data_IF_441477410847
#
_entry.id   IF_441477410847
#
_cell.length_a   1.000
_cell.length_b   1.000
_cell.length_c   1.000
_cell.angle_alpha   90.00
_cell.angle_beta   90.00
_cell.angle_gamma   90.00
#
_symmetry.space_group_name_H-M   'P 1'
#
loop_
_entity.id
_entity.type
_entity.pdbx_description
1 polymer ?
#
# COMPACT_ATOMS: atom_id res chain seq x y z
N UNK A 1 33.59 -5.39 -7.82
CA UNK A 1 34.21 -4.15 -7.08
C UNK A 1 32.68 -4.61 -6.19
N UNK A 2 33.67 -3.89 -4.36
CA UNK A 2 32.73 -4.84 -3.40
C UNK A 2 31.05 -3.90 -3.51
N UNK A 3 30.30 -4.78 -2.88
CA UNK A 3 28.73 -4.15 -2.78
C UNK A 3 28.71 -2.88 -1.76
N UNK A 4 28.03 -1.83 -2.19
CA UNK A 4 28.12 -0.63 -1.20
C UNK A 4 26.85 -0.29 -1.44
N UNK A 5 26.21 -0.09 -0.24
CA UNK A 5 24.89 0.57 0.36
C UNK A 5 24.73 2.13 0.31
N UNK A 6 23.77 3.03 -0.40
CA UNK A 6 23.63 4.26 -0.24
C UNK A 6 22.13 4.28 0.52
N UNK A 7 22.09 5.58 1.05
CA UNK A 7 20.82 5.58 1.96
C UNK A 7 20.38 7.22 1.91
N UNK A 8 19.19 7.76 1.21
CA UNK A 8 18.69 9.33 1.06
C UNK A 8 17.61 8.98 1.77
N UNK A 9 17.37 10.25 2.25
CA UNK A 9 16.21 10.76 2.98
C UNK A 9 15.63 11.72 1.78
N UNK A 10 15.03 11.70 1.61
CA UNK A 10 14.07 12.65 0.42
C UNK A 10 12.82 13.21 1.07
N UNK A 11 12.29 14.19 0.47
CA UNK A 11 10.75 14.93 0.91
C UNK A 11 9.80 15.19 -0.46
N UNK A 12 8.67 14.55 -0.90
CA UNK A 12 8.22 15.09 -1.53
C UNK A 12 6.46 15.65 -1.77
N UNK A 13 6.45 17.00 -2.11
CA UNK A 13 5.17 17.63 -2.32
C UNK A 13 3.95 16.69 -2.65
N UNK A 14 3.16 16.40 -1.74
CA UNK A 14 1.99 16.60 -1.95
C UNK A 14 1.12 17.64 -3.13
N UNK A 15 -0.11 17.04 -3.69
CA UNK A 15 -0.82 17.94 -4.70
C UNK A 15 -1.96 18.35 -3.75
N UNK A 16 -1.57 19.58 -3.19
CA UNK A 16 -3.12 20.05 -2.46
C UNK A 16 -2.26 19.06 -0.79
N UNK A 17 -3.61 18.38 -0.07
CA UNK A 17 -3.76 18.27 1.15
C UNK A 17 -4.12 16.73 0.98
N UNK A 18 -3.29 15.85 1.72
CA UNK A 18 -4.02 14.33 1.22
C UNK A 18 -4.51 13.88 3.09
N UNK A 19 -5.37 13.76 3.26
CA UNK A 19 -5.93 13.82 4.91
C UNK A 19 -6.84 12.58 4.89
N UNK A 20 -6.86 12.05 5.93
CA UNK A 20 -7.22 10.45 6.52
C UNK A 20 -7.75 10.92 7.78
N UNK A 21 -8.60 9.65 8.58
CA UNK A 21 -9.51 10.26 9.96
C UNK A 21 -8.19 10.78 10.91
N UNK A 22 -6.74 9.71 10.91
CA UNK A 22 -5.72 10.71 11.95
C UNK A 22 -5.21 11.70 11.55
N UNK A 23 -5.52 12.43 10.70
CA UNK A 23 -5.08 13.40 10.28
C UNK A 23 -4.91 13.81 8.29
N UNK A 24 -3.93 15.28 8.66
CA UNK A 24 -3.47 15.53 7.30
C UNK A 24 -2.11 15.22 7.02
N UNK A 25 -1.80 15.61 5.29
CA UNK A 25 0.13 15.72 5.01
C UNK A 25 -0.30 16.33 4.02
N UNK A 26 0.96 17.22 3.74
CA UNK A 26 1.26 18.26 2.61
C UNK A 26 2.93 17.85 1.72
N UNK A 27 3.23 16.46 2.21
CA UNK A 27 4.82 16.18 1.84
C UNK A 27 4.78 14.52 1.93
N UNK A 28 5.32 13.73 1.20
CA UNK A 28 5.32 12.15 1.01
C UNK A 28 6.69 12.47 1.58
N UNK A 29 7.30 12.23 2.73
CA UNK A 29 8.44 11.66 3.56
C UNK A 29 9.50 9.99 3.54
N UNK A 30 10.10 9.86 2.37
CA UNK A 30 10.70 8.48 1.97
C UNK A 30 11.80 8.35 2.22
N UNK A 31 12.28 7.20 2.03
CA UNK A 31 13.81 6.67 2.39
C UNK A 31 13.79 5.59 1.14
N UNK A 32 15.48 6.16 0.26
CA UNK A 32 15.67 5.40 -0.35
C UNK A 32 17.07 4.46 -0.26
N UNK A 33 16.75 2.53 -0.60
CA UNK A 33 18.12 2.45 -0.62
C UNK A 33 18.89 2.12 -2.14
N UNK A 34 20.27 2.64 -1.89
CA UNK A 34 20.58 2.02 -3.45
C UNK A 34 21.93 1.31 -3.34
N UNK A 35 21.94 -0.07 -3.75
CA UNK A 35 22.94 -1.31 -3.35
C UNK A 35 23.29 -1.44 -5.06
N UNK A 36 24.98 -0.90 -4.90
CA UNK A 36 25.68 -1.04 -5.94
C UNK A 36 26.72 -2.30 -5.60
N UNK A 37 26.25 -3.05 -7.12
CA UNK A 37 28.07 -4.18 -7.02
C UNK A 37 27.82 -4.06 -8.25
N UNK A 38 29.12 -4.50 -8.24
CA UNK A 38 29.90 -4.84 -9.73
C UNK A 38 29.22 -3.48 -11.01
N UNK A 39 29.31 -2.41 -10.31
CA UNK A 39 28.69 -1.05 -11.39
C UNK A 39 27.36 -1.13 -11.74
N UNK A 40 26.65 -2.02 -11.37
CA UNK A 40 24.83 -2.35 -11.46
C UNK A 40 24.66 -1.89 -9.85
N UNK A 41 23.85 -1.04 -10.47
CA UNK A 41 22.64 -0.47 -9.12
C UNK A 41 21.07 -1.17 -8.73
N UNK A 42 20.73 -1.36 -7.78
CA UNK A 42 19.52 -1.51 -7.53
C UNK A 42 18.65 -0.71 -6.57
N UNK A 43 17.81 -0.04 -6.64
CA UNK A 43 16.71 0.63 -5.53
C UNK A 43 15.74 0.12 -5.25
N UNK A 44 15.47 0.50 -3.90
CA UNK A 44 14.27 0.47 -3.07
C UNK A 44 14.19 1.37 -2.65
N UNK A 45 12.86 2.01 -1.99
CA UNK A 45 12.18 2.90 -1.63
C UNK A 45 11.38 2.30 -0.61
N UNK A 46 10.97 2.73 0.94
CA UNK A 46 10.17 3.06 1.68
C UNK A 46 9.16 4.18 2.67
N UNK A 47 8.43 3.68 2.81
CA UNK A 47 7.37 5.43 4.02
C UNK A 47 7.65 5.11 5.56
N UNK A 48 8.04 5.87 5.94
CA UNK A 48 7.83 5.22 7.31
C UNK A 48 6.43 5.45 8.01
N UNK A 49 6.44 4.98 9.09
CA UNK A 49 4.74 5.17 9.12
C UNK A 49 4.93 5.32 10.64
N UNK A 50 4.75 6.63 11.32
CA UNK A 50 4.58 7.03 13.00
C UNK A 50 3.16 6.36 13.20
N UNK A 51 2.03 6.22 13.14
CA UNK A 51 1.39 4.54 13.57
C UNK A 51 1.51 3.42 13.81
N UNK A 52 2.73 3.27 13.23
CA UNK A 52 3.41 2.02 13.48
C UNK A 52 4.70 2.19 14.63
N UNK A 53 5.29 3.27 15.02
CA UNK A 53 6.09 3.66 16.05
C UNK A 53 7.27 3.69 14.99
N UNK A 54 7.33 4.50 13.81
CA UNK A 54 8.48 4.55 12.97
C UNK A 54 8.71 6.14 12.10
N UNK A 55 9.99 6.63 12.66
CA UNK A 55 10.33 7.69 11.98
C UNK A 55 11.75 7.91 10.85
N UNK A 56 11.37 8.69 10.17
CA UNK A 56 12.70 8.75 9.32
C UNK A 56 14.18 8.24 9.94
N UNK A 57 14.43 9.14 11.09
CA UNK A 57 15.87 8.61 11.82
C UNK A 57 15.79 7.08 11.84
N UNK A 58 14.50 6.69 12.62
CA UNK A 58 14.66 5.43 13.16
C UNK A 58 14.89 4.50 12.48
N UNK A 59 14.04 4.41 11.04
CA UNK A 59 14.29 3.66 9.98
C UNK A 59 15.65 3.82 9.44
N UNK A 60 16.00 5.05 8.76
CA UNK A 60 17.39 5.23 8.10
C UNK A 60 18.42 4.67 9.23
N UNK A 61 18.75 4.38 10.66
CA UNK A 61 19.27 4.10 11.71
C UNK A 61 19.09 2.10 11.69
N UNK A 62 18.09 1.76 11.18
CA UNK A 62 18.21 0.41 10.94
C UNK A 62 18.75 0.18 10.05
N UNK A 63 18.25 0.67 9.08
CA UNK A 63 19.32 0.55 7.49
C UNK A 63 20.74 0.33 7.49
N UNK A 64 20.66 1.72 8.04
CA UNK A 64 22.70 1.69 8.44
C UNK A 64 22.81 0.52 8.94
N UNK A 65 22.39 0.43 10.43
CA UNK A 65 23.33 -0.78 11.12
C UNK A 65 23.05 -2.32 10.33
N UNK A 66 22.18 -2.34 9.18
CA UNK A 66 22.10 -3.52 8.98
C UNK A 66 23.27 -3.53 7.42
N UNK A 67 24.06 -2.13 6.98
CA UNK A 67 24.75 -2.18 6.22
C UNK A 67 26.09 -3.25 6.26
N UNK A 68 26.69 -3.39 7.14
CA UNK A 68 27.59 -4.18 7.21
C UNK A 68 27.17 -5.66 6.34
N UNK A 69 25.66 -6.34 6.14
CA UNK A 69 25.59 -7.56 6.26
C UNK A 69 25.16 -7.31 4.73
N UNK A 70 24.69 -5.81 4.49
CA UNK A 70 24.01 -5.92 3.04
C UNK A 70 25.53 -5.80 2.15
N UNK A 71 26.52 -4.89 2.40
CA UNK A 71 27.84 -4.84 1.71
C UNK A 71 28.95 -6.44 1.74
N UNK A 72 28.49 -7.26 3.24
CA UNK A 72 28.97 -8.44 2.69
C UNK A 72 28.25 -9.58 1.65
N UNK A 73 27.25 -9.27 0.80
CA UNK A 73 26.79 -9.94 0.09
C UNK A 73 25.67 -10.52 0.52
N UNK A 74 24.96 -10.19 1.62
CA UNK A 74 23.39 -10.99 2.22
C UNK A 74 22.07 -11.22 1.03
N UNK A 75 21.52 -12.00 1.18
CA UNK A 75 20.55 -12.61 0.36
C UNK A 75 19.15 -11.70 0.40
N UNK A 76 18.14 -11.20 -0.24
CA UNK A 76 16.91 -11.66 0.27
C UNK A 76 16.50 -12.46 0.95
N UNK A 77 16.39 -13.08 1.06
CA UNK A 77 15.36 -14.38 1.94
C UNK A 77 16.01 -14.28 3.27
N UNK A 78 17.94 -14.00 3.48
CA UNK A 78 18.70 -14.17 4.52
C UNK A 78 18.10 -12.50 5.44
N UNK A 79 17.59 -11.56 4.32
CA UNK A 79 17.48 -10.42 5.03
C UNK A 79 15.86 -10.66 6.16
N UNK A 80 14.80 -11.95 5.83
CA UNK A 80 13.76 -11.90 6.51
C UNK A 80 14.38 -12.22 7.84
N UNK A 81 15.37 -12.93 8.34
CA UNK A 81 15.90 -12.94 9.69
C UNK A 81 16.74 -12.13 10.62
N UNK A 82 17.27 -10.97 9.66
CA UNK A 82 18.30 -10.15 10.15
C UNK A 82 17.43 -8.93 10.66
N UNK A 83 16.48 -8.98 9.34
CA UNK A 83 16.00 -7.57 9.49
C UNK A 83 14.30 -7.99 10.11
N UNK A 84 13.80 -7.01 11.17
CA UNK A 84 11.94 -7.27 11.16
C UNK A 84 11.65 -6.52 10.21
N UNK A 85 10.39 -6.97 9.90
CA UNK A 85 9.42 -6.34 9.11
C UNK A 85 9.29 -4.52 9.28
N UNK A 86 8.98 -4.57 8.46
CA UNK A 86 9.21 -2.50 8.63
C UNK A 86 9.46 -2.09 7.57
N UNK A 87 9.45 -0.44 7.17
CA UNK A 87 9.56 0.28 6.12
C UNK A 87 11.04 -0.12 5.90
N UNK A 88 12.49 -0.13 6.75
CA UNK A 88 13.85 -0.39 6.85
C UNK A 88 13.70 -1.66 5.73
N UNK A 89 13.61 -2.40 6.01
CA UNK A 89 13.78 -3.92 5.34
C UNK A 89 13.10 -4.06 4.11
N UNK A 90 11.65 -3.43 3.92
CA UNK A 90 11.21 -2.64 2.76
C UNK A 90 12.19 -2.23 1.81
N UNK A 91 12.84 -1.25 2.61
CA UNK A 91 13.96 -0.54 1.10
C UNK A 91 14.82 -1.17 0.69
N UNK A 92 15.33 -2.00 1.71
CA UNK A 92 16.37 -2.89 1.80
C UNK A 92 16.37 -4.25 0.92
N UNK A 93 14.92 -4.77 0.76
CA UNK A 93 14.74 -6.03 0.36
C UNK A 93 14.19 -5.42 -1.14
N UNK A 94 13.44 -4.51 -1.40
CA UNK A 94 13.43 -3.85 -2.90
C UNK A 94 14.59 -3.90 -3.87
N UNK A 95 15.31 -3.44 -3.62
CA UNK A 95 16.88 -2.80 -3.38
C UNK A 95 17.76 -3.90 -3.75
N UNK A 96 17.75 -5.23 -2.89
CA UNK A 96 17.93 -6.51 -3.74
C UNK A 96 17.34 -7.01 -4.34
N UNK A 97 16.21 -6.93 -4.79
CA UNK A 97 15.80 -7.48 -5.59
C UNK A 97 15.96 -7.04 -7.38
N UNK A 98 15.88 -5.64 -7.36
CA UNK A 98 15.98 -4.95 -8.72
C UNK A 98 17.70 -5.01 -8.73
N UNK A 99 18.92 -5.19 -8.02
CA UNK A 99 20.18 -5.17 -8.39
C UNK A 99 20.19 -6.70 -8.83
N UNK A 100 19.70 -8.03 -8.28
CA UNK A 100 19.48 -9.13 -8.74
C UNK A 100 18.97 -9.16 -9.90
N UNK A 101 18.20 -8.47 -10.38
CA UNK A 101 17.05 -8.61 -11.55
C UNK A 101 18.44 -7.84 -12.69
N UNK A 102 19.08 -6.88 -12.58
CA UNK A 102 20.21 -5.90 -13.32
C UNK A 102 20.80 -6.68 -13.46
N UNK A 103 21.62 -7.25 -12.52
CA UNK A 103 23.18 -8.17 -12.54
C UNK A 103 22.42 -9.10 -13.59
N UNK A 104 21.26 -10.13 -13.42
CA UNK A 104 21.37 -11.58 -14.12
C UNK A 104 20.38 -11.25 -15.49
N UNK A 105 20.31 -10.01 -15.62
CA UNK A 105 19.40 -10.06 -16.80
C UNK A 105 18.06 -10.77 -16.55
N UNK A 106 17.96 -10.91 -15.80
CA UNK A 106 16.76 -11.86 -15.56
C UNK A 106 15.68 -10.65 -15.07
N UNK A 107 14.45 -10.46 -15.57
CA UNK A 107 13.42 -9.57 -15.14
C UNK A 107 12.73 -10.34 -13.97
N UNK A 108 12.22 -9.76 -12.27
CA UNK A 108 12.04 -10.06 -11.18
C UNK A 108 10.48 -10.53 -11.62
N UNK A 109 9.68 -10.53 -12.85
CA UNK A 109 8.36 -11.21 -13.26
C UNK A 109 8.78 -12.45 -13.63
N UNK A 110 9.94 -12.30 -14.31
CA UNK A 110 10.14 -14.05 -14.37
C UNK A 110 10.88 -14.66 -13.61
N UNK A 111 11.48 -14.20 -12.72
CA UNK A 111 11.93 -14.86 -11.39
C UNK A 111 10.65 -15.12 -10.69
N UNK A 112 9.35 -14.47 -10.32
CA UNK A 112 8.48 -14.99 -10.13
C UNK A 112 7.70 -15.99 -10.86
N UNK A 113 7.73 -16.07 -11.63
CA UNK A 113 7.00 -17.00 -12.65
C UNK A 113 5.81 -16.28 -13.42
N UNK A 114 5.22 -14.96 -13.09
CA UNK A 114 4.77 -14.33 -13.67
C UNK A 114 4.68 -14.47 -14.75
N UNK A 115 3.46 -14.44 -15.78
CA UNK A 115 3.40 -14.29 -17.09
C UNK A 115 3.38 -12.92 -17.67
N UNK A 116 3.24 -12.66 -18.82
CA UNK A 116 3.27 -10.76 -19.26
C UNK A 116 2.55 -10.31 -18.09
N UNK A 117 3.41 -9.15 -17.87
CA UNK A 117 2.60 -8.12 -16.97
C UNK A 117 1.79 -7.16 -16.99
N UNK A 118 0.23 -7.30 -16.60
CA UNK A 118 -0.64 -6.45 -17.36
C UNK A 118 -0.59 -5.29 -16.75
N UNK A 119 -0.91 -4.24 -17.59
CA UNK A 119 -1.27 -2.84 -16.84
C UNK A 119 -2.41 -3.54 -15.28
N UNK A 120 -2.68 -2.84 -14.08
CA UNK A 120 -3.63 -2.96 -13.31
C UNK A 120 -5.12 -1.19 -13.38
N UNK A 121 -6.28 -1.91 -12.92
CA UNK A 121 -6.64 -0.89 -12.33
C UNK A 121 -6.16 -0.71 -11.38
N UNK A 122 -6.09 0.79 -10.60
CA UNK A 122 -5.40 1.25 -8.99
C UNK A 122 -6.84 1.96 -9.16
N UNK A 123 -7.00 2.56 -7.85
CA UNK A 123 -7.80 3.03 -7.00
C UNK A 123 -7.09 4.45 -7.17
N UNK A 124 -7.98 5.59 -6.89
CA UNK A 124 -7.81 6.76 -6.94
C UNK A 124 -8.58 7.17 -5.76
N UNK A 125 -7.47 7.99 -4.87
CA UNK A 125 -8.02 8.57 -3.10
C UNK A 125 -8.83 9.77 -3.32
N UNK A 126 -10.09 9.77 -2.78
CA UNK A 126 -11.08 11.09 -2.34
C UNK A 126 -10.56 11.30 -0.71
N UNK A 127 -9.75 12.64 -0.75
CA UNK A 127 -9.56 12.60 1.00
C UNK A 127 -10.74 13.10 1.41
N UNK A 128 -10.95 12.55 2.82
CA UNK A 128 -11.69 12.94 3.81
C UNK A 128 -11.89 14.51 4.21
N UNK A 129 -13.80 15.26 3.64
CA UNK A 129 -13.25 16.35 4.22
C UNK A 129 -14.85 16.27 4.06
N UNK A 130 -15.72 17.73 4.10
CA UNK A 130 -16.81 17.67 4.41
C UNK A 130 -18.05 16.89 2.71
N UNK A 131 -19.07 16.66 2.87
CA UNK A 131 -19.85 15.37 2.07
C UNK A 131 -19.88 16.66 0.91
N UNK A 132 -20.12 17.40 0.52
CA UNK A 132 -20.14 18.45 -0.80
C UNK A 132 -18.67 18.46 -0.89
N UNK A 133 -17.53 18.84 -0.10
CA UNK A 133 -16.59 18.77 -0.91
C UNK A 133 -15.63 17.39 -1.49
N UNK A 134 -16.15 16.22 -0.76
CA UNK A 134 -15.87 14.81 -1.11
C UNK A 134 -16.68 14.79 -2.61
N UNK A 135 -17.84 14.95 -2.63
CA UNK A 135 -18.52 14.86 -3.74
C UNK A 135 -18.68 16.02 -5.32
N UNK A 136 -17.36 17.18 -5.09
CA UNK A 136 -17.21 17.40 -5.84
C UNK A 136 -15.96 16.87 -6.34
N UNK A 137 -14.95 16.44 -5.42
CA UNK A 137 -13.75 15.36 -5.68
C UNK A 137 -14.40 14.25 -6.42
N UNK A 138 -15.01 13.61 -5.95
CA UNK A 138 -15.77 11.71 -6.55
C UNK A 138 -16.35 12.78 -8.15
N UNK A 139 -16.72 14.06 -8.48
CA UNK A 139 -17.65 13.81 -9.37
C UNK A 139 -16.39 14.36 -10.56
N UNK A 140 -15.29 15.23 -10.38
CA UNK A 140 -14.00 15.33 -10.89
C UNK A 140 -13.27 14.04 -11.77
N UNK A 141 -13.56 12.87 -10.72
CA UNK A 141 -12.79 12.05 -11.09
C UNK A 141 -13.45 10.89 -11.18
N UNK A 142 -15.27 11.07 -11.47
CA UNK A 142 -16.06 10.19 -11.59
C UNK A 142 -15.97 8.77 -13.00
N UNK A 143 -14.78 9.31 -14.10
CA UNK A 143 -14.55 9.14 -15.07
C UNK A 143 -13.45 7.77 -14.51
N UNK A 144 -12.71 7.96 -13.39
CA UNK A 144 -12.09 6.41 -12.65
C UNK A 144 -13.07 5.01 -12.41
N UNK A 145 -12.48 4.32 -13.15
CA UNK A 145 -13.10 3.18 -12.68
C UNK A 145 -13.45 2.21 -10.81
N UNK A 146 -12.54 2.26 -10.27
CA UNK A 146 -12.22 2.63 -8.64
C UNK A 146 -11.72 3.50 -8.04
N UNK A 147 -12.64 3.99 -7.09
CA UNK A 147 -12.42 5.32 -6.29
C UNK A 147 -12.37 4.84 -4.79
N UNK A 148 -11.08 5.19 -3.90
CA UNK A 148 -10.98 5.39 -2.79
C UNK A 148 -11.45 5.98 -1.68
N UNK A 149 -12.37 5.81 -0.92
CA UNK A 149 -12.87 6.89 -0.16
C UNK A 149 -12.64 7.41 1.33
N UNK A 150 -12.10 8.11 1.69
CA UNK A 150 -11.40 7.81 3.44
C UNK A 150 -13.11 8.58 4.03
N UNK A 151 -13.23 8.02 4.78
CA UNK A 151 -13.90 8.13 5.83
C UNK A 151 -13.48 7.93 7.43
N UNK A 152 -14.43 7.81 8.44
CA UNK A 152 -14.01 7.47 9.97
C UNK A 152 -13.89 8.50 10.88
N UNK A 153 -15.61 8.90 10.73
CA UNK A 153 -16.28 9.93 12.14
C UNK A 153 -17.46 9.01 11.87
N UNK A 154 -18.19 10.01 12.90
CA UNK A 154 -19.24 9.40 13.59
C UNK A 154 -20.62 9.80 12.89
N UNK A 155 -20.57 10.45 11.58
CA UNK A 155 -21.48 11.12 10.59
C UNK A 155 -21.15 10.63 9.36
N UNK A 156 -20.48 9.60 9.02
CA UNK A 156 -20.47 9.02 7.51
C UNK A 156 -21.26 8.91 6.37
N UNK A 157 -22.46 8.79 7.14
CA UNK A 157 -23.87 8.59 5.75
C UNK A 157 -23.51 9.48 5.10
N UNK A 158 -23.59 10.63 5.34
CA UNK A 158 -24.24 11.93 4.17
C UNK A 158 -22.92 11.71 3.13
N UNK A 159 -21.10 11.31 3.72
CA UNK A 159 -20.26 11.53 2.91
C UNK A 159 -20.53 10.19 2.07
N UNK A 160 -21.24 9.12 2.63
CA UNK A 160 -20.81 7.98 1.25
C UNK A 160 -21.85 8.10 0.43
N UNK A 161 -23.06 8.48 0.82
CA UNK A 161 -24.29 8.78 -0.07
C UNK A 161 -23.80 10.22 -1.23
N UNK A 162 -23.34 11.19 -0.26
CA UNK A 162 -22.77 12.13 -1.42
C UNK A 162 -21.71 11.73 -2.44
N UNK A 163 -20.76 10.72 -2.54
CA UNK A 163 -19.52 10.78 -3.13
C UNK A 163 -20.58 9.42 -3.78
N UNK A 164 -21.26 8.80 -3.68
CA UNK A 164 -21.88 7.61 -4.63
C UNK A 164 -22.84 8.41 -5.62
N UNK A 165 -24.11 9.53 -5.34
CA UNK A 165 -24.66 9.91 -5.92
C UNK A 165 -23.52 10.93 -7.10
N UNK A 166 -22.30 11.21 -6.50
CA UNK A 166 -21.28 11.96 -7.29
C UNK A 166 -20.54 11.43 -8.83
N UNK A 167 -20.28 9.94 -8.22
CA UNK A 167 -19.78 8.74 -9.11
C UNK A 167 -20.67 7.63 -9.08
N UNK A 168 -21.62 7.90 -9.66
CA UNK A 168 -22.92 6.58 -9.92
C UNK A 168 -22.16 5.20 -9.79
N UNK A 169 -21.27 5.39 -11.41
CA UNK A 169 -20.70 4.33 -11.94
C UNK A 169 -19.41 3.61 -11.71
N UNK A 170 -18.28 4.54 -11.03
CA UNK A 170 -17.60 4.24 -9.84
C UNK A 170 -17.32 2.68 -9.30
N UNK A 171 -16.73 1.66 -9.15
CA UNK A 171 -16.12 1.11 -7.95
C UNK A 171 -15.93 1.75 -6.46
N UNK A 172 -16.69 1.61 -5.67
CA UNK A 172 -16.19 2.13 -4.47
C UNK A 172 -15.51 1.57 -3.56
N UNK A 173 -14.69 1.87 -3.02
CA UNK A 173 -13.98 1.29 -1.31
C UNK A 173 -14.00 2.43 -0.55
N UNK A 174 -14.55 1.87 0.84
CA UNK A 174 -14.11 2.62 1.88
C UNK A 174 -12.87 2.67 2.72
N UNK A 175 -12.11 3.35 3.23
CA UNK A 175 -11.42 3.53 4.23
C UNK A 175 -11.50 4.56 5.34
N UNK A 176 -11.84 3.86 6.36
CA UNK A 176 -12.22 4.41 7.68
C UNK A 176 -10.68 4.83 8.89
N UNK A 177 -9.30 4.02 8.31
CA UNK A 177 -8.42 4.10 9.05
C UNK A 177 -8.28 3.87 10.43
N UNK A 178 -9.51 3.20 11.11
CA UNK A 178 -9.83 2.67 12.28
C UNK A 178 -10.74 3.89 12.70
N UNK A 179 -10.93 4.84 12.32
CA UNK A 179 -11.92 5.84 12.63
C UNK A 179 -13.42 5.66 13.31
N UNK A 180 -14.22 4.65 12.94
CA UNK A 180 -15.28 4.43 13.22
C UNK A 180 -15.27 3.92 15.00
N UNK A 181 -16.38 4.49 15.44
CA UNK A 181 -16.51 4.00 16.47
C UNK A 181 -17.72 2.69 16.56
N UNK A 182 -17.65 2.14 17.62
CA UNK A 182 -18.24 0.38 17.66
C UNK A 182 -19.95 0.95 17.20
N UNK A 183 -20.32 1.94 18.37
CA UNK A 183 -21.79 2.33 18.07
C UNK A 183 -22.24 2.86 16.43
N UNK A 184 -21.52 3.50 15.82
CA UNK A 184 -22.48 3.27 14.73
C UNK A 184 -21.91 2.68 13.44
N UNK A 185 -21.01 0.97 13.54
CA UNK A 185 -20.21 0.11 12.76
C UNK A 185 -21.51 -0.06 11.33
N UNK A 186 -22.31 -0.87 12.39
CA UNK A 186 -23.37 -1.51 11.80
C UNK A 186 -23.88 -0.90 10.75
N UNK A 187 -24.43 0.29 11.26
CA UNK A 187 -25.25 1.24 10.70
C UNK A 187 -24.37 2.08 9.46
N UNK A 188 -22.94 2.28 9.22
CA UNK A 188 -22.30 2.48 8.49
C UNK A 188 -22.22 1.50 7.53
N UNK A 189 -21.94 0.14 8.01
CA UNK A 189 -21.62 -0.84 6.83
C UNK A 189 -23.12 -1.29 6.14
N UNK A 190 -23.99 -0.73 6.76
CA UNK A 190 -25.34 -0.78 6.07
C UNK A 190 -25.74 0.21 5.07
N UNK A 191 -25.43 1.25 5.07
CA UNK A 191 -24.90 2.35 4.65
C UNK A 191 -24.07 2.20 3.21
N UNK A 192 -23.04 1.73 3.56
CA UNK A 192 -22.06 1.58 2.30
C UNK A 192 -22.79 0.00 1.44
N UNK A 193 -23.39 -0.98 2.09
CA UNK A 193 -23.89 -1.69 1.39
C UNK A 193 -24.66 -0.93 0.51
N UNK A 194 -26.32 -0.24 0.96
CA UNK A 194 -27.14 0.59 0.26
C UNK A 194 -26.15 0.97 -0.64
N UNK A 195 -25.35 2.00 -0.78
CA UNK A 195 -24.88 2.79 -1.67
C UNK A 195 -23.91 1.69 -2.74
N UNK A 196 -23.85 0.53 -2.63
CA UNK A 196 -23.48 -0.26 -3.50
C UNK A 196 -21.48 -0.08 -3.45
N UNK A 197 -20.94 -0.05 -2.19
CA UNK A 197 -19.85 -0.08 -2.26
C UNK A 197 -19.35 -1.78 -1.64
N UNK A 198 -18.00 -1.41 -2.13
CA UNK A 198 -17.23 -3.11 -2.50
C UNK A 198 -16.81 -3.45 -1.46
N UNK A 199 -16.14 -2.58 -0.68
CA UNK A 199 -15.19 -3.39 0.34
C UNK A 199 -15.17 -1.97 1.28
N UNK A 200 -15.00 -2.27 2.89
CA UNK A 200 -14.66 -1.40 3.52
C UNK A 200 -13.13 -1.54 4.55
N UNK A 201 -12.57 -0.74 4.12
CA UNK A 201 -10.95 -1.02 5.05
C UNK A 201 -11.10 -0.29 6.18
N UNK A 202 -10.16 -1.22 7.09
CA UNK A 202 -10.32 -1.17 8.84
C UNK A 202 -11.44 -0.06 9.15
N UNK A 203 -12.14 -0.52 9.72
CA UNK A 203 -13.61 0.49 10.23
C UNK A 203 -13.53 0.49 11.81
N UNK A 204 -12.70 -0.35 12.66
CA UNK A 204 -12.28 -0.03 14.00
C UNK A 204 -10.60 -0.31 14.38
N UNK A 205 -10.31 0.26 15.13
CA UNK A 205 -9.30 -0.04 16.02
C UNK A 205 -8.17 -0.84 16.01
N UNK A 206 -7.23 -0.96 15.67
CA UNK A 206 -6.51 -2.71 15.57
C UNK A 206 -6.33 -2.96 17.32
N UNK A 207 -6.96 -4.15 17.51
CA UNK A 207 -6.86 -4.72 18.71
C UNK A 207 -8.23 -4.53 19.21
N UNK A 208 -8.73 -2.78 18.96
CA UNK A 208 -10.51 -3.34 19.70
C UNK A 208 -11.47 -3.05 18.38
N UNK A 209 -11.07 -4.95 18.00
CA UNK A 209 -11.94 -4.98 16.23
C UNK A 209 -12.81 -5.91 16.63
N UNK A 210 -13.04 -6.64 17.95
CA UNK A 210 -13.49 -7.62 18.11
C UNK A 210 -15.22 -7.81 17.69
N UNK A 211 -15.73 -6.66 17.99
CA UNK A 211 -17.03 -6.61 17.53
C UNK A 211 -17.62 -7.10 15.84
N UNK A 212 -16.48 -7.19 15.40
CA UNK A 212 -16.23 -8.06 13.43
C UNK A 212 -16.63 -8.90 13.22
N UNK A 213 -16.12 -9.87 14.48
CA UNK A 213 -16.38 -11.33 14.49
C UNK A 213 -17.88 -11.65 14.60
N UNK A 214 -18.55 -10.62 15.48
CA UNK A 214 -20.38 -11.18 16.31
C UNK A 214 -21.44 -10.68 15.19
N UNK A 215 -21.07 -9.49 14.50
CA UNK A 215 -21.83 -8.56 13.47
C UNK A 215 -21.55 -9.47 11.99
N UNK A 216 -23.11 -9.08 11.36
CA UNK A 216 -23.46 -9.49 10.36
C UNK A 216 -22.34 -8.45 9.55
N UNK A 217 -21.74 -8.80 8.63
CA UNK A 217 -21.12 -7.90 7.45
C UNK A 217 -21.66 -8.06 6.29
N UNK A 218 -22.36 -7.24 5.85
CA UNK A 218 -23.21 -6.90 4.37
C UNK A 218 -22.42 -7.16 3.15
N UNK A 219 -21.16 -6.32 3.44
CA UNK A 219 -19.96 -6.63 2.60
C UNK A 219 -18.92 -6.83 2.71
N UNK A 220 -17.76 -6.88 2.11
CA UNK A 220 -15.87 -7.19 2.42
C UNK A 220 -16.05 -6.15 3.50
N UNK A 221 -15.18 -6.78 4.05
CA UNK A 221 -14.82 -5.68 5.22
C UNK A 221 -12.99 -6.43 5.21
N UNK A 222 -11.89 -4.90 5.29
CA UNK A 222 -11.02 -5.44 5.15
C UNK A 222 -9.75 -5.06 6.12
N UNK A 223 -8.67 -6.09 6.73
CA UNK A 223 -7.72 -5.64 7.25
C UNK A 223 -6.80 -4.58 6.65
N UNK A 224 -6.22 -3.88 7.38
CA UNK A 224 -5.03 -2.82 6.97
C UNK A 224 -3.94 -2.39 8.35
N UNK A 225 -4.32 -1.85 9.59
CA UNK A 225 -3.80 -1.68 10.33
C UNK A 225 -3.29 -2.80 11.26
N UNK A 226 -4.74 -3.83 11.35
CA UNK A 226 -4.78 -5.00 11.85
C UNK A 226 -3.92 -5.85 11.71
N UNK A 227 -3.36 -5.59 10.12
CA UNK A 227 -2.44 -7.12 9.51
C UNK A 227 -0.72 -6.69 9.09
N UNK A 228 0.26 -7.08 9.35
CA UNK A 228 1.36 -6.67 9.17
C UNK A 228 2.19 -7.86 8.14
N UNK A 229 2.10 -8.93 8.47
CA UNK A 229 2.72 -10.07 7.62
C UNK A 229 1.98 -11.54 7.77
N UNK A 230 2.74 -11.93 7.47
CA UNK A 230 2.13 -13.82 6.96
C UNK A 230 1.22 -13.95 8.73
N UNK A 231 2.53 -13.96 9.57
CA UNK A 231 2.33 -14.46 11.05
C UNK A 231 0.60 -14.32 11.50
N UNK A 232 0.02 -12.77 10.96
CA UNK A 232 -1.34 -12.28 11.58
C UNK A 232 -2.58 -12.82 10.90
N UNK A 233 -2.55 -13.25 9.67
CA UNK A 233 -3.43 -13.95 8.71
C UNK A 233 -4.50 -14.54 9.37
N UNK A 234 -4.09 -15.75 10.44
CA UNK A 234 -4.85 -17.24 10.86
C UNK A 234 -5.71 -16.43 11.95
N UNK A 235 -5.13 -15.73 12.56
CA UNK A 235 -6.11 -15.01 13.76
C UNK A 235 -6.98 -14.02 13.34
N UNK A 236 -6.83 -13.55 12.12
CA UNK A 236 -8.18 -12.74 11.63
C UNK A 236 -9.36 -12.98 10.96
N UNK A 237 -9.39 -14.44 10.56
CA UNK A 237 -10.64 -15.14 9.37
C UNK A 237 -11.51 -14.66 10.30
N UNK A 238 -12.03 -14.11 11.24
CA UNK A 238 -13.43 -13.95 11.88
C UNK A 238 -13.65 -12.97 11.91
N UNK A 239 -13.04 -12.18 11.77
CA UNK A 239 -12.81 -10.45 11.88
C UNK A 239 -13.26 -10.00 10.36
N UNK A 240 -12.67 -10.50 9.20
CA UNK A 240 -12.33 -9.82 8.18
C UNK A 240 -12.47 -10.93 7.39
N UNK A 241 -12.47 -10.41 6.08
CA UNK A 241 -13.11 -11.27 4.67
C UNK A 241 -11.81 -10.58 3.79
N UNK A 242 -11.17 -9.81 3.46
CA UNK A 242 -10.26 -9.31 2.88
C UNK A 242 -9.04 -8.70 3.41
N UNK A 243 -7.50 -8.65 3.20
CA UNK A 243 -6.38 -8.25 3.70
C UNK A 243 -5.89 -7.67 2.60
N UNK A 244 -5.18 -6.02 3.13
CA UNK A 244 -4.61 -5.19 2.82
C UNK A 244 -3.21 -5.48 2.70
N UNK A 245 -2.38 -5.55 2.01
CA UNK A 245 -1.31 -5.96 1.83
C UNK A 245 -0.12 -5.05 1.60
N UNK A 246 0.61 -3.93 2.29
CA UNK A 246 1.83 -3.08 1.97
C UNK A 246 3.55 -3.71 2.20
N UNK A 247 3.90 -3.19 1.32
CA UNK A 247 5.28 -3.72 1.32
C UNK A 247 6.22 -3.21 2.57
N UNK A 248 5.35 -1.71 2.71
CA UNK A 248 6.23 -0.91 4.24
C UNK A 248 5.80 -1.95 5.49
N UNK A 249 4.91 -2.46 5.70
CA UNK A 249 4.44 -3.45 6.63
C UNK A 249 5.25 -5.00 6.33
N UNK A 250 4.62 -5.66 5.44
CA UNK A 250 5.62 -6.85 5.16
C UNK A 250 7.25 -6.76 5.36
N UNK A 251 7.49 -5.22 5.12
CA UNK A 251 9.39 -5.45 5.30
C UNK A 251 9.54 -5.86 4.01
N UNK A 252 9.06 -5.69 2.12
CA UNK A 252 9.72 -6.27 1.55
C UNK A 252 9.00 -7.06 0.60
N UNK A 253 9.28 -7.18 -0.97
CA UNK A 253 8.84 -7.94 -1.66
C UNK A 253 8.45 -9.48 -1.33
N UNK A 254 9.49 -10.02 -0.39
CA UNK A 254 10.04 -11.06 -0.13
C UNK A 254 8.70 -11.66 0.73
N UNK A 255 8.50 -11.16 1.95
CA UNK A 255 7.71 -11.56 2.80
C UNK A 255 6.30 -11.24 2.32
N UNK A 256 6.22 -10.00 1.20
CA UNK A 256 4.54 -10.40 0.56
C UNK A 256 4.50 -10.86 -0.10
N UNK A 257 5.18 -11.56 -1.03
CA UNK A 257 4.81 -13.09 -1.40
C UNK A 257 4.42 -13.95 -0.65
N UNK A 258 4.82 -14.07 0.03
CA UNK A 258 4.57 -15.31 1.25
C UNK A 258 3.24 -15.38 2.11
N UNK A 259 3.01 -13.70 2.07
CA UNK A 259 1.58 -13.40 2.78
C UNK A 259 0.74 -13.66 2.38
N UNK A 260 0.98 -13.19 0.77
CA UNK A 260 0.22 -13.16 -0.48
C UNK A 260 -0.63 -14.82 -0.76
N UNK A 261 0.48 -15.66 -0.64
CA UNK A 261 0.03 -16.70 -0.71
C UNK A 261 -0.54 -17.52 0.26
N UNK A 262 -0.04 -17.18 1.38
CA UNK A 262 -1.10 -17.78 2.52
C UNK A 262 -2.44 -16.77 2.67
N UNK A 263 -2.85 -15.76 2.32
CA UNK A 263 -3.69 -15.18 2.54
C UNK A 263 -4.84 -15.59 1.40
N UNK A 264 -4.73 -16.37 0.16
CA UNK A 264 -4.96 -16.74 -0.44
C UNK A 264 -5.92 -18.16 -0.53
N UNK A 265 -4.60 -19.20 0.20
CA UNK A 265 -4.76 -20.28 0.95
C UNK A 265 -5.77 -19.92 2.06
N UNK A 266 -5.81 -19.01 2.64
CA UNK A 266 -6.82 -18.93 3.87
C UNK A 266 -8.39 -18.33 3.30
N UNK A 267 -8.13 -18.13 1.84
CA UNK A 267 -9.60 -17.46 1.53
C UNK A 267 -9.71 -16.25 1.55
N UNK A 268 -8.82 -15.19 1.85
CA UNK A 268 -8.79 -13.93 1.56
C UNK A 268 -8.83 -13.04 0.59
N UNK A 269 -9.79 -12.21 0.60
CA UNK A 269 -9.74 -11.26 -0.57
C UNK A 269 -8.79 -10.73 -0.55
N UNK A 270 -7.70 -10.41 -1.69
CA UNK A 270 -6.64 -9.62 -1.60
C UNK A 270 -6.34 -8.00 -2.20
N UNK A 271 -5.97 -7.29 -1.41
CA UNK A 271 -5.76 -5.99 -1.51
C UNK A 271 -4.07 -5.73 -1.69
N UNK A 272 -3.73 -4.80 -2.63
CA UNK A 272 -2.48 -4.34 -2.69
C UNK A 272 -2.37 -3.05 -2.70
N UNK A 273 -2.08 -2.49 -1.76
CA UNK A 273 -2.22 -1.18 -1.20
C UNK A 273 -0.47 -0.24 -1.11
N UNK A 274 -0.79 0.86 -0.91
CA UNK A 274 0.55 1.49 -0.36
C UNK A 274 0.62 2.60 0.88
N UNK A 275 1.52 3.18 1.20
CA UNK A 275 1.59 4.05 1.86
C UNK A 275 1.82 5.50 0.97
N UNK A 276 1.37 6.79 0.81
CA UNK A 276 1.74 7.83 0.37
C UNK A 276 3.18 7.66 -0.25
N UNK A 277 3.90 7.42 -1.22
CA UNK A 277 5.31 7.46 -1.80
C UNK A 277 5.50 7.30 -3.46
N UNK A 278 6.54 7.08 -3.73
CA UNK A 278 6.72 7.45 -5.09
C UNK A 278 6.52 6.36 -6.00
N UNK A 279 6.75 6.72 -7.50
CA UNK A 279 6.92 5.31 -8.91
C UNK A 279 7.82 4.46 -7.76
N UNK A 280 9.02 4.67 -7.03
CA UNK A 280 9.72 3.28 -6.57
C UNK A 280 9.19 2.82 -5.75
N UNK A 281 8.48 3.08 -5.03
CA UNK A 281 7.91 2.30 -4.17
C UNK A 281 6.36 1.64 -4.41
N UNK A 282 6.05 2.09 -5.36
CA UNK A 282 4.71 1.49 -6.42
C UNK A 282 5.22 0.28 -6.85
N UNK A 283 6.72 0.29 -7.90
CA UNK A 283 6.98 -0.62 -8.81
C UNK A 283 6.99 -1.75 -8.34
N UNK A 284 7.73 -2.12 -6.93
CA UNK A 284 7.49 -4.20 -6.72
C UNK A 284 6.58 -3.78 -6.12
N UNK A 285 5.20 -3.33 -5.78
CA UNK A 285 4.08 -3.69 -5.65
C UNK A 285 2.91 -3.84 -7.04
N UNK A 286 3.45 -3.55 -8.01
CA UNK A 286 2.92 -3.55 -9.33
C UNK A 286 2.88 -4.89 -9.53
N UNK A 287 4.01 -5.12 -9.36
CA UNK A 287 4.31 -7.22 -9.63
C UNK A 287 3.55 -8.12 -8.67
N UNK A 288 3.55 -7.53 -7.23
CA UNK A 288 2.68 -8.10 -6.22
C UNK A 288 1.03 -8.24 -6.43
N UNK A 289 0.59 -6.89 -7.24
CA UNK A 289 -0.73 -7.11 -7.40
C UNK A 289 -1.10 -7.52 -8.69
N UNK A 290 -0.46 -8.52 -9.78
CA UNK A 290 -0.97 -9.29 -10.77
C UNK A 290 -1.84 -10.22 -9.99
N UNK A 291 -3.46 -10.41 -10.29
CA UNK A 291 -4.28 -10.74 -9.49
C UNK A 291 -5.04 -10.64 -8.26
N UNK A 292 -4.40 -9.50 -7.99
CA UNK A 292 -5.55 -9.19 -6.68
C UNK A 292 -6.85 -8.51 -7.13
N UNK A 293 -7.65 -8.53 -6.08
CA UNK A 293 -8.97 -8.25 -6.52
C UNK A 293 -9.24 -6.88 -6.03
N UNK A 294 -8.53 -6.19 -5.39
CA UNK A 294 -8.06 -4.69 -5.32
C UNK A 294 -7.03 -4.33 -5.09
N UNK A 295 -6.43 -2.64 -5.94
CA UNK A 295 -5.14 -2.16 -6.22
C UNK A 295 -5.28 -0.94 -6.05
N UNK A 296 -4.90 -0.78 -4.71
CA UNK A 296 -4.19 1.01 -4.22
C UNK A 296 -3.19 1.65 -4.44
N UNK A 297 -2.66 1.51 -5.77
CA UNK A 297 -1.17 2.01 -5.82
C UNK A 297 -0.92 3.38 -6.23
N UNK A 298 -1.62 4.48 -5.93
CA UNK A 298 -2.36 5.90 -6.39
C UNK A 298 -1.56 6.74 -5.64
N UNK A 299 -0.32 6.47 -4.54
CA UNK A 299 0.59 7.46 -4.35
C UNK A 299 1.39 8.59 -5.53
N UNK A 300 2.21 7.78 -6.22
CA UNK A 300 2.32 8.96 -7.23
C UNK A 300 1.37 9.96 -8.11
N UNK A 301 -0.01 9.79 -7.93
CA UNK A 301 -0.91 10.62 -8.75
C UNK A 301 -1.39 11.35 -7.64
N UNK A 302 -1.13 11.55 -6.26
CA UNK A 302 -1.24 12.24 -4.91
C UNK A 302 -0.06 13.10 -5.07
N UNK A 303 1.29 12.94 -5.73
CA UNK A 303 1.89 14.20 -5.61
C UNK A 303 2.12 14.94 -6.25
N UNK A 304 2.50 16.42 -5.79
CA UNK A 304 2.75 17.37 -6.74
C UNK A 304 4.01 17.43 -8.01
N UNK A 305 4.77 16.33 -7.42
CA UNK A 305 6.08 15.88 -8.64
C UNK A 305 6.10 14.34 -8.71
N UNK A 306 6.28 13.23 -9.19
CA UNK A 306 7.24 11.79 -9.00
C UNK A 306 8.74 12.29 -9.46
N UNK A 307 9.16 10.79 -9.24
CA UNK A 307 10.71 10.47 -9.80
C UNK A 307 10.56 10.43 -11.22
N UNK A 308 12.25 10.80 -12.07
CA UNK A 308 12.33 10.75 -13.29
C UNK A 308 11.93 9.18 -13.26
N UNK A 309 11.38 8.47 -14.95
CA UNK A 309 11.22 7.33 -15.05
C UNK A 309 10.02 6.69 -14.54
N UNK A 310 9.32 7.28 -13.36
CA UNK A 310 8.00 6.82 -12.79
C UNK A 310 7.20 5.89 -13.86
N UNK A 311 6.39 5.42 -12.87
CA UNK A 311 5.38 4.24 -13.73
C UNK A 311 4.27 5.15 -14.62
N UNK A 312 4.29 4.94 -15.19
CA UNK A 312 2.52 5.59 -16.50
C UNK A 312 1.80 4.82 -15.88
N UNK A 313 0.67 5.98 -15.69
CA UNK A 313 -0.70 6.10 -15.07
C UNK A 313 -1.31 6.96 -16.41
N UNK A 314 -2.55 5.63 -17.22
CA UNK A 314 -3.42 6.39 -17.71
C UNK A 314 -4.71 6.25 -17.25
N UNK A 315 -5.77 7.28 -17.28
CA UNK A 315 -6.95 7.02 -16.67
C UNK A 315 -6.70 6.09 -15.14
N UNK A 316 -7.20 4.96 -15.14
CA UNK A 316 -7.02 4.47 -13.70
C UNK A 316 -6.36 3.10 -14.04
N UNK A 317 -5.16 3.06 -15.34
CA UNK A 317 -4.70 2.19 -15.46
C UNK A 317 -3.30 2.66 -14.64
N UNK A 318 -2.54 1.99 -13.95
CA UNK A 318 -0.95 2.09 -13.63
C UNK A 318 -0.47 0.96 -14.70
N UNK A 319 0.96 1.14 -15.02
CA UNK A 319 1.17 0.13 -16.04
C UNK A 319 2.78 -0.31 -16.03
N UNK A 320 2.97 -1.60 -15.75
CA UNK A 320 4.01 -2.03 -15.36
C UNK A 320 5.71 -1.22 -15.15
N UNK A 321 6.44 -1.48 -14.27
CA UNK A 321 7.68 -0.74 -14.71
C UNK A 321 8.29 -0.99 -15.47
N UNK A 322 9.11 0.19 -15.87
CA UNK A 322 10.23 -0.41 -16.69
C UNK A 322 11.70 -0.62 -15.99
N UNK A 323 12.47 -1.02 -16.31
CA UNK A 323 14.17 -1.07 -15.86
C UNK A 323 14.68 -0.06 -15.70
N UNK A 324 14.19 1.06 -15.80
CA UNK A 324 14.93 2.49 -15.69
C UNK A 324 14.64 2.65 -14.10
N UNK A 325 13.06 2.25 -14.15
CA UNK A 325 13.37 2.59 -12.71
C UNK A 325 13.20 1.37 -11.38
N UNK A 326 12.90 0.21 -12.33
CA UNK A 326 12.82 -0.85 -11.21
C UNK A 326 12.82 -2.18 -11.79
N UNK A 327 13.19 -3.11 -11.76
CA UNK A 327 13.35 -4.56 -11.83
C UNK A 327 14.18 -4.92 -13.89
#
# INVERSE_FOLDING_TARGET
MPRTLDIQMNSFPIAGTFTISRGAKTKAEVITCTVTEEGVQGHGECVPYRRYGETMESVFAQIDAARPLVESGISSDDLLSAMPPGAARNAVDCALWDLEAKRTGQTVATRLGLAALKPLTTAYTISLGEPEVMAAQAREHAGRALLKVKVGTGDDESRIRAVRVAAPNAAIILDANEGWPEAVLERHLHVAAEAGVALVEQPLPAGHDALLAEIRRPLLVCADESVHHTGDLASLADRYDAINIKLDKTGGLTEALAMKAEAERLGFSIMIGCMVGTSLAMAPAVLLAQNADFVDLDGPLLLARDREHGLRYAASLVFPPESALWG
#
